data_IF_643314706694
#
_entry.id   IF_643314706694
#
_cell.length_a   1.000
_cell.length_b   1.000
_cell.length_c   1.000
_cell.angle_alpha   90.00
_cell.angle_beta   90.00
_cell.angle_gamma   90.00
#
_symmetry.space_group_name_H-M   'P 1'
#
loop_
_entity.id
_entity.type
_entity.pdbx_description
1 polymer ?
#
# COMPACT_ATOMS: atom_id res chain seq x y z
N UNK A 1 -28.73 2.51 -42.50
CA UNK A 1 -26.89 2.81 -42.30
C UNK A 1 -26.84 3.72 -40.89
N UNK A 2 -28.16 3.89 -40.00
CA UNK A 2 -28.05 4.58 -39.20
C UNK A 2 -27.52 4.38 -37.84
N UNK A 3 -27.54 2.78 -37.69
CA UNK A 3 -27.57 2.17 -36.17
C UNK A 3 -26.20 1.91 -35.82
N UNK A 4 -24.97 1.54 -37.15
CA UNK A 4 -23.59 0.91 -36.56
C UNK A 4 -23.33 2.78 -36.28
N UNK A 5 -23.38 3.79 -36.63
CA UNK A 5 -22.21 5.48 -35.85
C UNK A 5 -23.07 5.55 -34.39
N UNK A 6 -23.78 5.04 -33.91
CA UNK A 6 -24.14 5.32 -32.94
C UNK A 6 -23.29 4.39 -31.69
N UNK A 7 -23.35 3.07 -32.48
CA UNK A 7 -22.73 1.89 -31.48
C UNK A 7 -21.13 2.44 -31.06
N UNK A 8 -20.78 2.41 -32.71
CA UNK A 8 -19.12 3.45 -32.55
C UNK A 8 -18.93 4.40 -31.45
N UNK A 9 -19.58 5.29 -31.44
CA UNK A 9 -19.51 6.71 -30.44
C UNK A 9 -19.66 6.18 -29.31
N UNK A 10 -21.01 5.40 -28.62
CA UNK A 10 -21.32 5.33 -27.07
C UNK A 10 -19.65 4.04 -27.08
N UNK A 11 -19.22 3.06 -27.48
CA UNK A 11 -18.39 2.42 -27.24
C UNK A 11 -16.58 3.29 -27.04
N UNK A 12 -16.64 4.44 -27.93
CA UNK A 12 -15.60 5.37 -27.74
C UNK A 12 -15.50 6.68 -26.15
N UNK A 13 -17.00 6.47 -25.73
CA UNK A 13 -17.15 7.53 -24.82
C UNK A 13 -17.00 6.51 -23.51
N UNK A 14 -17.57 5.38 -23.51
CA UNK A 14 -17.08 4.68 -22.60
C UNK A 14 -16.03 4.06 -22.16
N UNK A 15 -14.74 4.06 -23.63
CA UNK A 15 -13.57 3.95 -22.99
C UNK A 15 -12.74 5.06 -23.02
N UNK A 16 -13.33 6.15 -22.77
CA UNK A 16 -12.98 7.80 -22.31
C UNK A 16 -13.19 8.04 -20.86
N UNK A 17 -14.53 7.07 -21.26
CA UNK A 17 -14.81 7.86 -19.68
C UNK A 17 -13.88 6.82 -18.73
N UNK A 18 -14.27 5.29 -18.62
CA UNK A 18 -13.10 4.94 -18.09
C UNK A 18 -11.69 4.92 -18.12
N UNK A 19 -10.99 5.98 -18.67
CA UNK A 19 -9.92 5.81 -19.19
C UNK A 19 -9.74 7.80 -18.08
N UNK A 20 -10.63 8.32 -18.23
CA UNK A 20 -10.47 9.35 -17.51
C UNK A 20 -10.82 9.12 -15.64
N UNK A 21 -11.95 8.30 -15.55
CA UNK A 21 -11.88 7.79 -14.25
C UNK A 21 -10.64 6.84 -13.53
N UNK A 22 -9.90 6.33 -14.33
CA UNK A 22 -8.20 5.69 -13.77
C UNK A 22 -7.14 6.75 -13.75
N UNK A 23 -7.32 7.87 -14.43
CA UNK A 23 -6.48 9.09 -14.34
C UNK A 23 -6.67 9.64 -12.90
N UNK A 24 -8.21 9.91 -12.89
CA UNK A 24 -8.13 10.56 -11.43
C UNK A 24 -8.10 9.80 -10.47
N UNK A 25 -8.31 8.58 -10.30
CA UNK A 25 -7.59 7.34 -9.41
C UNK A 25 -6.19 7.35 -8.83
N UNK A 26 -5.32 7.96 -10.46
CA UNK A 26 -3.69 7.58 -10.04
C UNK A 26 -3.36 9.20 -9.49
N UNK A 27 -4.64 10.10 -9.59
CA UNK A 27 -3.82 11.18 -8.86
C UNK A 27 -4.13 11.39 -7.80
N UNK A 28 -5.05 10.21 -7.04
CA UNK A 28 -5.22 10.38 -5.62
C UNK A 28 -4.47 9.48 -4.74
N UNK A 29 -3.36 8.50 -5.68
CA UNK A 29 -2.18 7.93 -5.07
C UNK A 29 -0.63 8.55 -5.40
N UNK A 30 -1.02 9.96 -6.13
CA UNK A 30 0.54 10.40 -6.47
C UNK A 30 1.19 11.42 -5.08
N UNK A 31 2.80 11.39 -5.32
CA UNK A 31 3.47 12.24 -4.40
C UNK A 31 3.02 13.32 -4.09
N UNK A 32 2.66 13.62 -2.55
CA UNK A 32 2.26 15.06 -2.03
C UNK A 32 0.80 14.54 -1.51
N UNK A 33 -0.17 13.61 -1.51
CA UNK A 33 -1.39 13.56 -1.61
C UNK A 33 -1.09 12.71 -0.46
N UNK A 34 -2.46 12.65 0.40
CA UNK A 34 -2.62 11.70 2.12
C UNK A 34 -2.61 10.54 1.25
N UNK A 35 -2.57 8.97 1.89
CA UNK A 35 -2.69 8.06 1.36
C UNK A 35 -4.07 7.80 1.48
N UNK A 36 -4.67 7.00 0.05
CA UNK A 36 -6.20 6.16 -0.41
C UNK A 36 -6.75 5.88 0.71
N UNK A 37 -7.83 5.64 1.33
CA UNK A 37 -7.99 4.95 2.91
C UNK A 37 -8.35 4.02 2.95
N UNK A 38 -8.31 3.05 3.35
CA UNK A 38 -8.27 1.46 3.24
C UNK A 38 -8.97 0.81 4.21
N UNK A 39 -10.25 -0.14 4.49
CA UNK A 39 -10.42 -0.71 5.57
C UNK A 39 -10.07 -1.81 5.81
N UNK A 40 -9.40 -2.06 6.66
CA UNK A 40 -8.43 -2.96 7.44
C UNK A 40 -8.68 -3.79 8.66
N UNK A 41 -8.17 -4.70 9.36
CA UNK A 41 -8.73 -5.28 10.18
C UNK A 41 -6.78 -5.56 11.16
N UNK A 42 -6.71 -5.60 11.92
CA UNK A 42 -5.75 -5.94 12.75
C UNK A 42 -6.05 -7.61 13.16
N UNK A 43 -4.98 -8.69 13.95
CA UNK A 43 -4.96 -9.66 13.83
C UNK A 43 -5.71 -10.33 15.38
N UNK A 44 -6.24 -8.89 16.03
CA UNK A 44 -7.45 -9.35 17.00
C UNK A 44 -9.03 -9.16 16.38
N UNK A 45 -8.79 -9.53 15.17
CA UNK A 45 -10.25 -8.99 14.37
C UNK A 45 -10.72 -7.72 14.52
N UNK A 46 -10.41 -6.00 15.56
CA UNK A 46 -10.90 -4.77 15.12
C UNK A 46 -10.58 -4.13 13.56
N UNK A 47 -12.09 -3.85 13.46
CA UNK A 47 -11.64 -2.97 12.27
C UNK A 47 -10.78 -1.94 12.26
N UNK A 48 -10.27 -1.04 11.01
CA UNK A 48 -9.79 0.57 11.60
C UNK A 48 -9.56 0.57 9.99
N UNK A 49 -9.43 1.89 9.48
CA UNK A 49 -8.85 2.66 8.79
C UNK A 49 -7.19 3.43 8.45
N UNK A 50 -6.94 2.75 7.18
CA UNK A 50 -5.50 3.28 7.34
C UNK A 50 -5.16 4.27 7.10
N UNK A 51 -5.55 5.57 7.47
CA UNK A 51 -5.57 7.30 7.79
C UNK A 51 -5.72 7.14 8.55
N UNK A 52 -6.48 6.27 9.70
CA UNK A 52 -6.75 6.36 11.05
C UNK A 52 -5.24 5.86 11.52
N UNK A 53 -4.33 5.07 10.82
CA UNK A 53 -2.89 4.53 11.44
C UNK A 53 -2.03 5.27 10.97
N UNK A 54 -1.98 5.92 9.92
CA UNK A 54 -1.22 6.84 9.57
C UNK A 54 -0.93 7.99 9.75
N UNK A 55 -2.35 8.66 10.60
CA UNK A 55 -2.45 9.70 11.31
C UNK A 55 -1.79 9.34 12.49
N UNK A 56 -2.05 8.41 13.45
CA UNK A 56 -1.55 7.96 14.55
C UNK A 56 0.33 7.45 14.38
N UNK A 57 1.03 7.95 13.07
CA UNK A 57 2.15 7.62 13.41
C UNK A 57 2.77 8.77 12.95
N UNK A 58 2.19 10.10 12.45
CA UNK A 58 2.73 11.59 11.94
C UNK A 58 3.87 12.10 13.34
N UNK A 59 4.74 12.80 12.30
CA UNK A 59 6.00 12.89 12.70
C UNK A 59 6.80 12.00 12.54
N UNK A 60 6.38 10.68 12.09
CA UNK A 60 7.56 9.94 11.57
C UNK A 60 7.69 9.51 10.24
N UNK A 61 8.67 9.10 9.48
CA UNK A 61 8.62 8.67 7.83
C UNK A 61 7.74 6.71 8.35
N UNK A 62 6.71 6.72 7.18
CA UNK A 62 6.22 5.50 7.44
C UNK A 62 5.95 4.32 6.87
N UNK A 63 6.88 3.46 6.13
CA UNK A 63 6.47 2.66 5.30
C UNK A 63 5.33 1.70 5.70
N UNK A 64 4.79 1.36 4.20
CA UNK A 64 3.47 0.56 4.49
C UNK A 64 3.82 -0.38 3.17
N UNK A 65 4.03 -1.17 4.06
CA UNK A 65 4.27 -2.77 3.18
C UNK A 65 2.90 -3.33 2.80
N UNK A 66 2.50 -3.23 1.84
CA UNK A 66 1.62 -4.18 1.02
C UNK A 66 2.44 -6.07 0.61
N UNK A 67 1.96 -6.66 1.12
CA UNK A 67 2.80 -8.21 1.14
C UNK A 67 1.22 -9.03 0.90
N UNK A 68 1.81 -10.84 1.27
CA UNK A 68 0.91 -11.76 1.40
C UNK A 68 1.74 -12.62 1.89
N UNK A 69 0.89 -13.93 2.26
CA UNK A 69 1.38 -15.03 2.69
C UNK A 69 2.00 -16.19 1.54
N UNK A 70 1.17 -15.74 0.33
CA UNK A 70 1.55 -16.29 -0.41
C UNK A 70 2.59 -16.05 -1.64
N UNK A 71 2.78 -14.38 -1.24
CA UNK A 71 3.53 -13.97 -2.06
C UNK A 71 5.44 -14.04 -1.56
N UNK A 72 6.02 -15.08 -2.55
CA UNK A 72 7.42 -15.52 -2.03
C UNK A 72 8.19 -14.58 -2.57
N UNK A 73 8.27 -13.74 -3.01
CA UNK A 73 9.27 -12.20 -3.42
C UNK A 73 9.17 -11.31 -2.07
N UNK A 74 7.89 -11.02 -1.49
CA UNK A 74 7.45 -10.42 -0.65
C UNK A 74 8.44 -10.98 0.95
N UNK A 75 7.92 -12.25 1.06
CA UNK A 75 8.75 -12.75 2.33
C UNK A 75 9.92 -12.70 1.91
N UNK A 76 10.58 -12.98 0.75
CA UNK A 76 12.21 -12.62 0.53
C UNK A 76 13.08 -11.66 1.24
N UNK A 77 11.79 -10.93 0.74
CA UNK A 77 12.46 -9.42 1.03
C UNK A 77 11.97 -9.11 2.62
N UNK A 78 11.68 -9.41 3.40
CA UNK A 78 11.44 -9.16 4.64
C UNK A 78 12.19 -9.58 5.98
N UNK A 79 13.58 -9.90 5.62
CA UNK A 79 15.01 -9.81 6.08
C UNK A 79 15.57 -8.42 5.87
N UNK A 80 15.45 -8.44 4.46
CA UNK A 80 16.08 -6.19 4.16
C UNK A 80 15.64 -5.03 5.19
N UNK A 81 14.18 -5.41 4.73
CA UNK A 81 13.06 -4.60 5.60
C UNK A 81 13.52 -4.20 7.30
N UNK A 82 13.68 -5.40 7.80
CA UNK A 82 13.86 -6.07 9.24
C UNK A 82 15.71 -5.36 9.75
N UNK A 83 16.38 -5.70 8.91
CA UNK A 83 17.99 -4.43 8.38
C UNK A 83 17.42 -3.13 8.30
N UNK A 84 17.00 -2.55 8.08
CA UNK A 84 16.09 -1.76 7.85
C UNK A 84 15.85 -0.82 8.55
N UNK A 85 15.01 -1.51 9.19
CA UNK A 85 13.57 -1.01 10.67
C UNK A 85 14.99 -0.79 11.74
N UNK A 86 15.53 -2.04 11.83
CA UNK A 86 16.74 -1.78 13.21
C UNK A 86 17.62 -1.06 13.40
N UNK A 87 17.41 -0.10 11.87
CA UNK A 87 19.06 0.67 11.71
C UNK A 87 18.77 1.82 11.66
N UNK A 88 17.37 2.30 11.60
CA UNK A 88 16.53 3.26 12.54
C UNK A 88 15.95 4.09 13.67
N UNK A 89 16.62 4.97 14.18
CA UNK A 89 15.60 5.41 15.50
C UNK A 89 14.04 5.37 15.05
N UNK A 90 13.58 4.43 16.15
CA UNK A 90 11.51 4.68 16.44
C UNK A 90 11.33 5.64 16.30
N UNK A 91 11.57 6.85 17.02
CA UNK A 91 10.95 8.49 16.91
C UNK A 91 10.58 8.70 15.33
N UNK A 92 11.82 8.14 14.60
CA UNK A 92 11.96 9.17 13.09
C UNK A 92 11.44 7.67 12.03
N UNK A 93 11.80 6.58 12.47
CA UNK A 93 11.09 6.04 11.15
C UNK A 93 9.93 4.44 11.15
N UNK A 94 8.79 4.09 11.51
CA UNK A 94 7.96 2.96 11.83
C UNK A 94 7.74 2.63 10.34
N UNK A 95 7.12 0.99 10.44
CA UNK A 95 7.07 -0.17 9.92
C UNK A 95 5.73 -0.65 9.90
N UNK A 96 4.80 -0.54 8.85
CA UNK A 96 3.62 -1.39 8.90
C UNK A 96 3.42 -2.29 7.87
N UNK A 97 3.06 -3.32 7.61
CA UNK A 97 2.63 -4.90 6.94
C UNK A 97 1.27 -4.64 6.69
N UNK A 98 0.69 -4.54 5.72
CA UNK A 98 -0.87 -4.89 5.54
C UNK A 98 -0.89 -5.79 4.40
N UNK A 99 -1.34 -7.16 4.90
CA UNK A 99 -1.26 -7.94 4.04
C UNK A 99 -2.99 -8.14 3.32
N UNK A 100 -2.38 -8.73 2.05
CA UNK A 100 -3.18 -8.59 0.72
C UNK A 100 -4.01 -10.17 0.88
N UNK A 101 -4.00 -11.11 2.09
CA UNK A 101 -4.67 -12.07 2.49
C UNK A 101 -5.92 -12.33 2.37
N UNK A 102 -6.75 -13.23 1.61
CA UNK A 102 -7.92 -13.58 2.05
C UNK A 102 -8.17 -14.60 2.83
N UNK A 103 -7.34 -15.61 3.12
CA UNK A 103 -7.22 -16.10 4.19
C UNK A 103 -6.91 -15.89 5.18
N UNK A 104 -7.31 -15.80 6.53
CA UNK A 104 -6.86 -15.05 7.58
C UNK A 104 -5.96 -16.27 8.36
N UNK A 105 -6.43 -18.00 8.08
CA UNK A 105 -5.35 -18.80 8.78
C UNK A 105 -3.51 -18.69 8.31
N UNK A 106 -3.75 -18.71 7.03
CA UNK A 106 -2.70 -18.61 6.38
C UNK A 106 -1.83 -17.26 6.45
N UNK A 107 -2.61 -16.08 6.75
CA UNK A 107 -1.69 -14.60 6.96
C UNK A 107 -1.18 -15.16 7.99
N UNK A 108 -2.03 -15.40 9.42
CA UNK A 108 -1.44 -15.47 11.09
C UNK A 108 -0.55 -16.30 11.23
N UNK A 109 -0.27 -17.92 10.10
CA UNK A 109 0.91 -18.74 10.04
C UNK A 109 2.04 -17.98 9.62
N UNK A 110 1.96 -17.09 8.42
CA UNK A 110 3.46 -16.33 7.87
C UNK A 110 3.85 -15.29 8.11
N UNK A 111 2.76 -14.75 9.37
CA UNK A 111 3.16 -13.60 10.29
C UNK A 111 4.27 -14.01 11.43
N UNK A 112 3.36 -15.49 12.05
CA UNK A 112 4.36 -16.29 13.14
C UNK A 112 5.82 -16.93 12.34
N UNK A 113 6.02 -17.70 11.41
CA UNK A 113 6.85 -17.72 10.68
C UNK A 113 8.29 -16.28 10.53
N UNK A 114 7.48 -15.42 9.75
CA UNK A 114 8.52 -14.56 9.43
C UNK A 114 8.78 -13.47 10.67
N UNK A 115 8.44 -13.71 11.84
CA UNK A 115 8.53 -12.79 12.82
C UNK A 115 8.55 -11.27 12.41
N UNK A 116 7.93 -10.83 12.32
CA UNK A 116 8.02 -9.25 11.54
C UNK A 116 7.83 -8.33 12.87
N UNK A 117 8.63 -7.62 13.79
CA UNK A 117 8.44 -7.41 14.67
C UNK A 117 7.83 -6.02 14.62
N UNK A 118 7.16 -5.47 13.69
CA UNK A 118 6.14 -4.35 13.64
C UNK A 118 4.94 -4.60 13.15
N UNK A 119 3.95 -3.65 13.53
CA UNK A 119 2.46 -3.91 13.31
C UNK A 119 2.01 -4.24 11.78
N UNK A 120 1.04 -5.37 12.16
CA UNK A 120 0.51 -5.96 10.65
C UNK A 120 -1.09 -5.69 11.01
N UNK A 121 -1.46 -5.80 9.41
CA UNK A 121 -2.86 -5.28 9.21
C UNK A 121 -3.40 -6.36 7.96
N UNK A 122 -4.64 -6.97 7.87
CA UNK A 122 -5.25 -7.56 6.52
C UNK A 122 -5.97 -6.35 5.86
N UNK A 123 -6.17 -6.53 4.71
CA UNK A 123 -7.32 -5.98 3.88
C UNK A 123 -8.45 -6.61 4.00
N UNK A 124 -9.87 -5.57 4.51
CA UNK A 124 -11.20 -6.53 4.16
C UNK A 124 -11.29 -6.82 2.74
N UNK A 125 -12.41 -7.76 2.29
CA UNK A 125 -12.90 -7.63 1.52
C UNK A 125 -13.04 -6.39 0.49
N UNK A 126 -13.27 -5.19 1.10
CA UNK A 126 -14.03 -3.92 0.80
C UNK A 126 -12.32 -2.91 0.37
N UNK A 127 -11.34 -3.42 1.42
CA UNK A 127 -10.33 -2.71 1.22
C UNK A 127 -9.09 -3.33 0.10
N UNK A 128 -9.46 -4.57 0.30
CA UNK A 128 -8.87 -5.30 -1.53
C UNK A 128 -9.44 -4.85 -2.35
N UNK A 129 -10.46 -4.42 -2.95
CA UNK A 129 -11.18 -3.42 -4.23
C UNK A 129 -10.25 -2.36 -4.39
N UNK A 130 -10.23 -1.86 -2.66
CA UNK A 130 -10.24 -0.48 -3.01
C UNK A 130 -8.84 0.40 -3.39
N UNK A 131 -7.72 -0.98 -2.49
CA UNK A 131 -6.42 -0.78 -2.87
C UNK A 131 -6.18 -1.16 -4.32
N UNK A 132 -6.36 -2.33 -4.93
CA UNK A 132 -6.48 -2.87 -6.34
C UNK A 132 -6.85 -1.67 -7.27
N UNK A 133 -8.12 -1.09 -7.26
CA UNK A 133 -8.68 0.13 -7.67
C UNK A 133 -8.04 1.40 -8.00
N UNK A 134 -7.75 1.94 -6.71
CA UNK A 134 -6.68 3.33 -6.81
C UNK A 134 -5.42 3.24 -6.93
N UNK A 135 -4.46 2.10 -6.29
CA UNK A 135 -3.12 1.91 -6.28
C UNK A 135 -2.76 1.66 -7.71
N UNK A 136 -3.66 1.16 -8.58
CA UNK A 136 -3.40 0.91 -9.74
C UNK A 136 -2.65 -0.26 -9.86
N UNK A 137 -1.91 -1.12 -8.82
CA UNK A 137 -1.41 -2.35 -8.90
C UNK A 137 -1.76 -3.07 -9.03
N UNK A 138 -0.84 -4.17 -9.96
CA UNK A 138 -1.24 -5.74 -10.50
C UNK A 138 -1.06 -6.83 -9.28
N UNK A 139 -0.51 -6.66 -8.26
CA UNK A 139 0.41 -7.21 -7.27
C UNK A 139 0.72 -6.77 -5.95
N UNK A 140 1.52 -7.74 -5.47
CA UNK A 140 2.53 -7.54 -4.29
C UNK A 140 3.84 -8.19 -4.64
N UNK A 141 4.96 -7.63 -3.71
CA UNK A 141 4.80 -6.59 -2.87
C UNK A 141 4.72 -5.03 -3.67
N UNK A 142 4.00 -4.47 -2.84
CA UNK A 142 3.86 -3.06 -3.23
C UNK A 142 4.43 -2.07 -1.97
N UNK A 143 5.60 -1.16 -1.95
CA UNK A 143 5.52 -0.42 -1.28
C UNK A 143 4.93 1.08 -1.03
N UNK A 144 4.35 1.62 -0.01
CA UNK A 144 4.33 2.92 -0.10
C UNK A 144 4.99 3.52 0.83
N UNK A 145 5.86 5.07 0.62
CA UNK A 145 6.25 5.80 1.58
C UNK A 145 5.64 6.83 1.94
N UNK A 146 5.39 7.59 3.36
CA UNK A 146 4.72 8.36 4.06
C UNK A 146 5.63 9.11 4.60
N UNK A 147 5.81 10.70 4.89
CA UNK A 147 6.45 11.60 5.22
C UNK A 147 5.93 11.80 6.79
N UNK A 148 6.63 12.48 7.34
CA UNK A 148 5.57 13.22 8.80
C UNK A 148 4.50 13.53 8.57
N UNK A 149 4.15 14.23 7.82
CA UNK A 149 2.92 15.04 7.34
C UNK A 149 2.06 14.13 6.81
N UNK A 150 2.32 12.70 7.00
CA UNK A 150 1.10 12.08 6.20
C UNK A 150 1.38 11.84 4.92
N UNK A 151 1.99 12.23 3.92
CA UNK A 151 1.94 12.52 2.44
C UNK A 151 3.05 11.53 1.86
N UNK A 152 1.95 11.05 1.27
CA UNK A 152 3.03 9.64 -0.04
C UNK A 152 4.39 10.83 -0.19
N UNK A 153 5.10 10.07 -0.52
CA UNK A 153 6.33 10.74 -0.94
C UNK A 153 7.10 9.44 -2.12
N UNK A 154 6.59 8.46 -2.36
CA UNK A 154 6.76 7.39 -3.44
C UNK A 154 6.25 6.24 -3.18
N UNK A 155 6.45 5.02 -4.32
CA UNK A 155 6.17 4.25 -4.71
C UNK A 155 7.32 3.50 -4.54
N UNK A 156 8.61 2.88 -4.06
CA UNK A 156 9.43 2.47 -4.90
C UNK A 156 9.44 1.14 -4.84
N UNK A 157 10.14 0.15 -5.94
CA UNK A 157 9.84 -0.75 -6.76
C UNK A 157 10.57 -2.12 -5.89
N UNK A 158 11.15 -1.49 -4.97
CA UNK A 158 12.38 -2.98 -4.18
C UNK A 158 12.67 -2.27 -2.65
N UNK A 159 13.19 -2.88 -1.74
CA UNK A 159 13.68 -2.40 -0.26
C UNK A 159 14.87 -1.42 -0.71
N UNK A 160 16.08 -1.91 -1.72
CA UNK A 160 17.11 -0.61 -1.88
C UNK A 160 16.72 0.62 -2.35
N UNK A 161 15.54 0.80 -2.95
CA UNK A 161 14.71 2.23 -3.28
C UNK A 161 14.67 2.48 -2.15
N UNK A 162 13.40 1.60 -0.84
CA UNK A 162 12.93 1.69 0.37
C UNK A 162 13.75 3.12 0.93
N UNK A 163 15.09 2.05 1.10
CA UNK A 163 16.11 2.54 2.48
C UNK A 163 16.87 3.47 1.63
N UNK A 164 17.03 3.93 0.22
CA UNK A 164 17.77 5.40 -0.33
C UNK A 164 16.58 6.37 0.02
N UNK A 165 15.46 6.26 -0.11
CA UNK A 165 14.22 6.72 0.08
C UNK A 165 14.22 7.14 1.36
N UNK A 166 14.42 6.51 2.49
CA UNK A 166 14.05 6.77 3.84
C UNK A 166 15.26 7.89 4.31
N UNK A 167 16.29 7.34 4.01
CA UNK A 167 17.50 8.10 4.10
C UNK A 167 17.43 9.56 3.51
N UNK A 168 16.99 9.85 2.52
CA UNK A 168 16.84 11.00 2.00
C UNK A 168 16.02 11.81 2.82
N UNK A 169 14.85 11.30 3.20
CA UNK A 169 13.65 11.95 4.13
C UNK A 169 14.20 12.10 5.34
N UNK A 170 15.13 11.41 5.93
CA UNK A 170 15.37 11.67 7.28
C UNK A 170 16.35 12.50 7.29
N UNK A 171 17.09 13.00 6.19
CA UNK A 171 18.26 14.05 6.31
C UNK A 171 17.66 15.48 6.10
N UNK A 172 16.30 15.56 5.87
CA UNK A 172 15.82 17.05 5.44
C UNK A 172 15.49 17.49 6.71
#
# INVERSE_FOLDING_TARGET
MFRFFSMLVLGDTARFNRFAERLQLAEQTTVGNPVVDLDLVTPDGTRCQLADIVKAHEGKTLLIDFWASWCGICRMSTPDIKTLYDSIDRSQFEVISVSCDEDDSAWREAMKEDKMPWTQYCLTPEGYKAFFLHYQTIGVPYYLLVNPEGKVIGNPGGVEQVEAMVKKELER
#
